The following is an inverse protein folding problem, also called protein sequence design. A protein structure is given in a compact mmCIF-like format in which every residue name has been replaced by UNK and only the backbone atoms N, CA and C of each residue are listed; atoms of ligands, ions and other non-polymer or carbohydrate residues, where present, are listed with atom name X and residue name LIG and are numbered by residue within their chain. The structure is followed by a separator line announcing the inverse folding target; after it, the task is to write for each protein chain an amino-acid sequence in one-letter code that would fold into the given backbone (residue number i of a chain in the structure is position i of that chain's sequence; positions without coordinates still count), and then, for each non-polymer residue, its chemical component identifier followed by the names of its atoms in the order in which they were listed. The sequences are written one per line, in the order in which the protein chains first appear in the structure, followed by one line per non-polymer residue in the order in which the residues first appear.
data_IF_616572178024
#
_entry.id   IF_616572178024
#
_cell.length_a   1.000
_cell.length_b   1.000
_cell.length_c   1.000
_cell.angle_alpha   90.00
_cell.angle_beta   90.00
_cell.angle_gamma   90.00
#
_symmetry.space_group_name_H-M   'P 1'
#
loop_
_entity.id
_entity.type
_entity.pdbx_description
1 polymer ?
#
# COMPACT_ATOMS: atom_id res chain seq x y z
N UNK A 1 -50.55 -14.52 21.77
CA UNK A 1 -49.50 -14.41 23.32
C UNK A 1 -48.53 -13.58 22.77
N UNK A 2 -49.16 -12.01 23.52
CA UNK A 2 -48.45 -11.26 23.40
C UNK A 2 -47.63 -10.87 25.10
N UNK A 3 -46.25 -10.86 25.47
CA UNK A 3 -45.85 -10.33 25.91
C UNK A 3 -45.77 -9.15 26.85
N UNK A 4 -46.56 -8.35 27.74
CA UNK A 4 -46.42 -6.99 28.12
C UNK A 4 -45.38 -6.70 29.46
N UNK A 5 -44.56 -6.29 28.70
CA UNK A 5 -43.27 -5.72 29.93
C UNK A 5 -42.82 -4.82 30.68
N UNK A 6 -44.49 -4.22 30.99
CA UNK A 6 -44.31 -2.50 31.48
C UNK A 6 -44.76 -2.39 32.73
N UNK A 7 -44.93 -3.58 33.42
CA UNK A 7 -45.94 -3.66 35.03
C UNK A 7 -45.10 -4.07 35.88
N UNK A 8 -43.75 -4.21 36.23
CA UNK A 8 -43.59 -4.68 37.42
C UNK A 8 -42.85 -3.46 38.52
N UNK A 9 -44.24 -3.49 39.49
CA UNK A 9 -44.20 -2.34 40.37
C UNK A 9 -43.51 -2.34 41.10
N UNK A 10 -42.66 -1.45 42.30
CA UNK A 10 -41.94 -1.23 43.08
C UNK A 10 -42.38 -0.36 44.09
N UNK A 11 -42.61 -1.50 45.55
CA UNK A 11 -42.87 -0.91 46.57
C UNK A 11 -41.75 -0.76 47.77
N UNK A 12 -41.94 0.38 48.51
CA UNK A 12 -40.02 0.78 49.17
C UNK A 12 -40.34 0.30 50.83
N UNK A 13 -39.14 -0.23 51.28
CA UNK A 13 -38.32 0.20 52.37
C UNK A 13 -37.43 1.32 52.76
N UNK A 14 -38.21 2.16 53.48
CA UNK A 14 -37.31 3.27 54.28
C UNK A 14 -36.53 2.58 55.16
N UNK A 15 -35.19 3.16 55.46
CA UNK A 15 -34.61 2.99 56.78
C UNK A 15 -32.96 3.44 56.47
N UNK A 16 -32.43 4.40 56.71
CA UNK A 16 -31.23 5.33 57.27
C UNK A 16 -29.78 5.30 56.11
N UNK A 17 -29.78 6.92 56.49
CA UNK A 17 -28.06 7.65 56.53
C UNK A 17 -28.14 8.14 57.48
N UNK A 18 -26.80 8.50 58.21
CA UNK A 18 -25.76 9.07 57.66
C UNK A 18 -24.29 8.70 58.26
N UNK A 19 -23.15 8.89 57.55
CA UNK A 19 -22.49 9.32 57.85
C UNK A 19 -21.18 9.56 56.51
N UNK A 20 -20.81 10.91 56.67
CA UNK A 20 -19.55 11.17 55.26
C UNK A 20 -18.25 10.01 55.49
N UNK A 21 -17.84 10.21 54.03
CA UNK A 21 -16.22 9.79 53.65
C UNK A 21 -15.71 9.45 52.18
N UNK A 22 -15.42 10.44 52.07
CA UNK A 22 -14.36 10.55 50.90
C UNK A 22 -14.66 10.32 49.51
N UNK A 23 -15.06 11.67 48.78
CA UNK A 23 -15.40 10.80 46.99
C UNK A 23 -13.42 10.63 46.78
N UNK A 24 -13.42 9.50 45.68
CA UNK A 24 -12.85 9.52 45.09
C UNK A 24 -12.62 10.12 44.16
N UNK A 25 -12.46 11.48 43.55
CA UNK A 25 -12.03 11.96 42.07
C UNK A 25 -12.51 10.80 40.93
N UNK A 26 -13.24 11.93 40.53
CA UNK A 26 -13.47 10.75 38.74
C UNK A 26 -12.20 10.32 37.90
N UNK A 27 -12.48 9.16 37.95
CA UNK A 27 -11.68 8.35 37.07
C UNK A 27 -11.80 9.19 35.59
N UNK A 28 -10.80 9.63 34.99
CA UNK A 28 -10.51 10.12 33.50
C UNK A 28 -10.79 8.32 32.54
N UNK A 29 -11.47 8.80 31.48
CA UNK A 29 -11.77 7.51 30.66
C UNK A 29 -10.85 6.38 30.86
N UNK A 30 -10.86 5.56 31.03
CA UNK A 30 -9.61 4.00 30.95
C UNK A 30 -9.29 4.29 29.31
N UNK A 31 -8.10 3.92 29.23
CA UNK A 31 -7.17 3.80 28.07
C UNK A 31 -7.65 2.62 27.98
N UNK A 32 -7.63 2.21 26.36
CA UNK A 32 -8.06 1.11 25.77
C UNK A 32 -7.35 0.36 26.68
N UNK A 33 -6.98 -1.55 26.27
CA UNK A 33 -6.68 -2.41 26.93
C UNK A 33 -5.13 -2.75 25.68
N UNK A 34 -4.32 -2.42 26.14
CA UNK A 34 -2.59 -3.03 25.25
C UNK A 34 -1.48 -2.38 24.92
N UNK A 35 -1.74 -0.94 24.99
CA UNK A 35 -0.72 -0.12 24.50
C UNK A 35 0.64 -0.29 25.39
N UNK A 36 1.74 -0.86 25.04
CA UNK A 36 2.91 -0.72 26.13
C UNK A 36 2.63 1.30 26.10
N UNK A 37 2.94 2.15 27.46
CA UNK A 37 2.90 3.12 27.82
C UNK A 37 4.42 3.64 27.36
N UNK A 38 5.76 3.12 27.70
CA UNK A 38 7.18 3.04 26.37
C UNK A 38 6.76 3.53 25.05
N UNK A 39 5.80 2.43 24.32
CA UNK A 39 5.40 2.70 22.81
C UNK A 39 4.60 3.63 22.89
N UNK A 40 3.67 4.43 23.46
CA UNK A 40 2.93 5.65 23.61
C UNK A 40 3.52 7.09 23.65
N UNK A 41 4.73 7.08 24.76
CA UNK A 41 5.37 7.73 24.88
C UNK A 41 6.85 7.59 23.57
N UNK A 42 7.15 6.75 23.13
CA UNK A 42 7.69 6.88 21.77
C UNK A 42 6.85 7.26 20.66
N UNK A 43 6.03 6.94 20.59
CA UNK A 43 4.93 7.51 19.20
C UNK A 43 5.48 9.03 19.48
N UNK A 44 4.48 9.81 20.74
CA UNK A 44 4.38 11.38 21.05
C UNK A 44 5.83 11.72 20.16
N UNK A 45 6.87 11.53 21.18
CA UNK A 45 8.33 12.10 20.73
C UNK A 45 8.70 11.87 19.39
N UNK A 46 8.23 10.49 18.19
CA UNK A 46 8.13 10.85 17.00
C UNK A 46 7.42 11.56 16.44
N UNK A 47 5.98 12.21 16.94
CA UNK A 47 5.13 12.78 16.05
C UNK A 47 5.42 14.30 16.37
N UNK A 48 5.83 14.94 17.63
CA UNK A 48 7.19 15.97 17.53
C UNK A 48 7.82 16.43 16.84
N UNK A 49 8.84 15.22 16.72
CA UNK A 49 9.59 15.23 15.50
C UNK A 49 9.61 15.50 14.32
N UNK A 50 8.82 14.56 13.62
CA UNK A 50 8.08 15.02 12.16
C UNK A 50 7.41 15.87 12.26
N UNK A 51 6.47 16.87 13.00
CA UNK A 51 6.27 17.71 12.85
C UNK A 51 7.39 19.40 12.81
N UNK A 52 8.12 18.78 13.43
CA UNK A 52 9.29 20.13 13.53
C UNK A 52 9.88 19.89 12.67
N UNK A 53 10.37 18.43 11.65
CA UNK A 53 10.74 18.64 10.18
C UNK A 53 10.47 19.15 9.64
N UNK A 54 8.63 18.40 9.19
CA UNK A 54 7.50 19.78 8.42
C UNK A 54 7.57 20.54 8.24
N UNK A 55 7.62 21.28 9.60
CA UNK A 55 7.38 23.01 10.05
C UNK A 55 8.68 23.61 9.74
N UNK A 56 10.07 22.91 9.43
CA UNK A 56 11.56 23.40 9.08
C UNK A 56 10.88 23.81 7.49
N UNK A 57 10.77 22.54 6.87
CA UNK A 57 10.77 22.03 5.30
C UNK A 57 9.76 23.13 4.58
N UNK A 58 8.68 23.62 5.31
CA UNK A 58 7.32 24.43 4.66
C UNK A 58 8.33 26.07 5.15
N UNK A 59 9.13 26.30 6.12
CA UNK A 59 9.41 27.76 6.28
C UNK A 59 10.70 27.41 4.90
N UNK A 60 11.31 26.70 4.77
CA UNK A 60 12.71 26.51 4.01
C UNK A 60 12.04 27.05 2.31
N UNK A 61 10.67 25.82 2.25
CA UNK A 61 10.25 26.42 1.04
C UNK A 61 9.49 27.39 0.92
N UNK A 62 9.07 28.59 1.71
CA UNK A 62 8.72 29.65 1.33
C UNK A 62 9.81 30.70 0.84
N UNK A 63 11.57 30.31 1.64
CA UNK A 63 12.31 31.70 1.88
C UNK A 63 13.02 31.82 0.69
N UNK A 64 12.77 31.07 -0.84
CA UNK A 64 13.36 31.51 -1.88
C UNK A 64 12.85 32.90 -2.71
N UNK A 65 10.99 33.22 -2.01
CA UNK A 65 10.74 34.26 -3.26
C UNK A 65 10.62 35.51 -2.37
N UNK A 66 11.68 35.76 -1.55
CA UNK A 66 11.84 37.27 -0.60
C UNK A 66 13.06 38.11 -0.82
N UNK A 67 14.01 37.34 -2.46
CA UNK A 67 14.94 37.95 -2.38
C UNK A 67 15.08 38.67 -4.26
N UNK A 68 13.63 38.10 -5.10
CA UNK A 68 13.90 38.58 -6.38
C UNK A 68 12.74 39.58 -6.20
N UNK A 69 12.72 41.13 -6.50
CA UNK A 69 12.24 42.09 -7.30
C UNK A 69 13.57 43.43 -6.81
N UNK A 70 13.59 43.97 -8.17
CA UNK A 70 13.51 44.01 -9.55
C UNK A 70 14.61 44.25 -10.45
N UNK A 71 14.73 43.02 -11.51
CA UNK A 71 15.06 43.81 -12.92
C UNK A 71 14.21 45.21 -13.25
N UNK A 72 15.41 46.12 -13.82
CA UNK A 72 14.56 47.18 -14.22
C UNK A 72 15.43 46.81 -16.12
N UNK A 73 14.74 46.86 -16.82
CA UNK A 73 14.44 47.56 -18.14
C UNK A 73 15.47 47.19 -19.53
N UNK A 74 14.87 46.57 -20.27
CA UNK A 74 15.77 46.17 -21.61
C UNK A 74 15.78 47.17 -22.69
N UNK A 75 16.73 47.55 -23.13
CA UNK A 75 17.17 47.90 -24.55
C UNK A 75 18.10 48.06 -25.13
N UNK A 76 18.26 47.86 -26.54
CA UNK A 76 19.03 46.64 -27.14
C UNK A 76 20.38 46.95 -27.65
N UNK A 77 21.01 45.78 -27.87
CA UNK A 77 22.14 45.42 -28.83
C UNK A 77 23.44 46.66 -29.28
N UNK A 78 24.45 46.43 -29.45
CA UNK A 78 25.27 45.22 -30.75
C UNK A 78 26.14 44.55 -30.62
N UNK A 79 26.50 43.80 -31.70
CA UNK A 79 27.23 43.34 -32.32
C UNK A 79 28.86 43.77 -32.02
N UNK A 80 29.69 42.43 -31.81
CA UNK A 80 31.13 42.20 -32.47
C UNK A 80 31.32 40.79 -33.10
N UNK A 81 31.62 40.90 -33.73
CA UNK A 81 32.11 39.50 -35.09
C UNK A 81 33.62 38.91 -34.90
N UNK A 82 34.41 38.78 -35.57
CA UNK A 82 35.23 36.86 -35.46
C UNK A 82 36.42 36.80 -35.09
N UNK A 83 37.47 35.83 -34.86
CA UNK A 83 38.15 35.18 -36.00
C UNK A 83 37.85 34.15 -36.28
N UNK A 84 37.67 33.16 -36.88
CA UNK A 84 38.67 32.79 -38.73
C UNK A 84 40.21 32.04 -37.46
N UNK A 85 40.07 30.26 -39.00
CA UNK A 85 40.53 29.94 -39.64
C UNK A 85 41.63 28.99 -38.37
N UNK A 86 42.24 27.59 -38.73
CA UNK A 86 42.35 26.43 -40.19
C UNK A 86 42.15 25.14 -40.43
N UNK A 87 42.09 25.07 -41.35
CA UNK A 87 42.30 23.32 -41.80
C UNK A 87 43.41 22.62 -41.74
N UNK A 88 43.75 21.43 -41.84
CA UNK A 88 43.62 20.53 -43.10
C UNK A 88 43.52 18.92 -43.82
N UNK A 89 43.56 18.58 -44.41
CA UNK A 89 43.24 17.73 -45.37
C UNK A 89 42.90 16.29 -44.36
N UNK A 90 42.32 15.10 -44.93
CA UNK A 90 42.07 13.90 -46.02
C UNK A 90 43.01 13.01 -46.00
N UNK A 91 42.92 11.55 -46.74
CA UNK A 91 43.46 10.76 -46.74
C UNK A 91 42.95 9.27 -45.47
N UNK A 92 41.93 8.33 -46.11
CA UNK A 92 42.13 7.50 -46.44
C UNK A 92 42.81 6.07 -45.28
N UNK A 93 42.07 4.89 -45.32
CA UNK A 93 43.39 3.84 -45.34
C UNK A 93 41.72 2.54 -44.83
N UNK A 94 41.56 1.56 -45.57
CA UNK A 94 40.54 0.45 -45.14
C UNK A 94 42.02 -0.41 -44.37
N UNK A 95 40.90 -1.34 -43.65
CA UNK A 95 41.26 -2.58 -43.04
C UNK A 95 39.77 -3.59 -42.61
N UNK A 96 40.09 -4.60 -43.85
CA UNK A 96 39.09 -5.72 -43.96
C UNK A 96 39.71 -6.79 -42.88
N UNK A 97 38.94 -7.71 -42.09
CA UNK A 97 39.43 -9.15 -43.08
C UNK A 97 38.10 -9.91 -42.93
N UNK A 98 37.57 -10.52 -43.90
CA UNK A 98 38.10 -11.95 -44.45
C UNK A 98 38.53 -12.81 -43.63
N UNK A 99 37.80 -13.78 -44.27
CA UNK A 99 37.65 -14.71 -45.43
C UNK A 99 37.06 -16.62 -45.29
N UNK A 100 36.52 -16.63 -46.29
CA UNK A 100 36.81 -17.74 -47.60
C UNK A 100 35.21 -18.53 -47.45
N UNK A 101 35.32 -18.63 -48.74
CA UNK A 101 35.14 -19.74 -50.37
C UNK A 101 34.67 -20.72 -49.61
N UNK A 102 33.28 -21.71 -50.42
CA UNK A 102 33.50 -21.72 -51.62
C UNK A 102 32.27 -22.14 -52.52
N UNK A 103 32.24 -21.34 -54.22
CA UNK A 103 32.02 -22.61 -55.47
C UNK A 103 30.94 -23.06 -54.91
N UNK A 104 29.83 -23.40 -56.29
CA UNK A 104 29.70 -23.67 -57.81
C UNK A 104 28.55 -23.31 -58.37
N UNK A 105 28.30 -22.47 -59.25
CA UNK A 105 28.61 -22.52 -60.85
C UNK A 105 26.69 -22.59 -61.39
N UNK A 106 26.50 -21.35 -62.49
CA UNK A 106 25.54 -20.70 -62.23
C UNK A 106 25.06 -22.31 -63.44
N UNK A 107 23.67 -22.84 -63.50
CA UNK A 107 22.90 -23.16 -64.89
C UNK A 107 21.50 -22.21 -64.73
N UNK A 108 21.38 -21.64 -66.12
CA UNK A 108 20.37 -21.31 -66.70
C UNK A 108 19.61 -22.41 -66.68
N UNK A 109 18.28 -22.70 -66.37
CA UNK A 109 17.49 -23.15 -67.63
C UNK A 109 15.69 -22.29 -67.73
N UNK A 110 15.59 -21.70 -68.86
CA UNK A 110 14.43 -21.16 -69.25
C UNK A 110 12.73 -22.12 -69.32
N UNK A 111 12.02 -22.16 -68.42
CA UNK A 111 11.36 -23.21 -68.51
C UNK A 111 9.79 -21.83 -68.26
N UNK A 112 9.41 -21.45 -69.45
CA UNK A 112 7.79 -21.13 -70.14
C UNK A 112 6.76 -20.04 -68.40
N UNK A 113 6.27 -19.35 -68.79
CA UNK A 113 5.27 -18.61 -68.16
C UNK A 113 3.98 -19.41 -68.49
N UNK A 114 3.33 -19.34 -67.45
CA UNK A 114 1.57 -19.44 -67.36
C UNK A 114 1.48 -18.22 -66.85
N UNK A 115 0.20 -17.11 -67.53
CA UNK A 115 -1.26 -16.88 -66.66
C UNK A 115 -0.94 -16.04 -65.09
N UNK A 116 -0.92 -14.92 -64.46
CA UNK A 116 -1.09 -14.08 -63.18
C UNK A 116 -2.63 -14.98 -62.75
N UNK A 117 -2.03 -15.86 -61.76
CA UNK A 117 -3.43 -16.36 -60.72
C UNK A 117 -3.53 -15.52 -59.96
N UNK A 118 -4.75 -15.58 -59.64
CA UNK A 118 -5.62 -14.37 -58.65
C UNK A 118 -4.88 -14.36 -57.09
N UNK A 119 -4.52 -13.13 -56.80
CA UNK A 119 -3.78 -13.11 -55.71
C UNK A 119 -4.38 -13.70 -54.29
N UNK A 120 -3.91 -14.60 -53.19
CA UNK A 120 -4.93 -15.22 -52.52
C UNK A 120 -5.37 -14.12 -51.62
N UNK A 121 -6.68 -14.01 -51.22
CA UNK A 121 -7.70 -13.26 -50.73
C UNK A 121 -7.06 -13.19 -49.06
N UNK A 122 -7.04 -12.62 -48.30
CA UNK A 122 -5.73 -12.00 -47.45
C UNK A 122 -6.49 -13.29 -45.95
N UNK A 123 -5.46 -13.63 -45.39
CA UNK A 123 -5.60 -14.44 -44.36
C UNK A 123 -6.11 -14.01 -43.21
N UNK A 124 -6.81 -15.19 -42.64
CA UNK A 124 -7.63 -15.61 -40.97
C UNK A 124 -7.50 -14.26 -40.53
N UNK A 125 -5.71 -15.01 -40.43
CA UNK A 125 -5.32 -13.03 -39.21
C UNK A 125 -5.17 -12.39 -39.42
N UNK A 126 -5.23 -11.97 -40.91
CA UNK A 126 -4.94 -10.49 -40.93
C UNK A 126 -6.37 -9.98 -41.22
N UNK A 127 -7.65 -10.78 -41.80
CA UNK A 127 -9.11 -10.36 -41.60
C UNK A 127 -9.33 -10.02 -40.16
N UNK A 128 -8.58 -10.60 -38.99
CA UNK A 128 -9.06 -10.48 -38.05
C UNK A 128 -8.45 -9.35 -37.00
N UNK A 129 -7.13 -8.95 -37.69
CA UNK A 129 -6.62 -7.78 -37.29
C UNK A 129 -7.18 -6.36 -37.78
N UNK A 130 -7.80 -6.38 -39.44
CA UNK A 130 -8.61 -5.36 -40.20
C UNK A 130 -9.71 -4.85 -39.04
N UNK A 131 -10.36 -6.16 -38.83
CA UNK A 131 -11.43 -6.07 -37.79
C UNK A 131 -10.97 -5.39 -36.41
N UNK A 132 -10.28 -5.38 -35.43
CA UNK A 132 -9.79 -4.99 -34.59
C UNK A 132 -9.48 -3.28 -34.57
N UNK A 133 -8.66 -3.08 -36.24
CA UNK A 133 -8.53 -2.17 -36.34
C UNK A 133 -9.80 -1.05 -36.97
N UNK A 134 -10.80 -1.21 -37.65
CA UNK A 134 -11.94 -0.99 -37.68
C UNK A 134 -12.63 -0.54 -36.38
N UNK A 135 -12.80 -1.51 -35.36
CA UNK A 135 -13.61 -1.12 -33.72
C UNK A 135 -12.68 -0.31 -33.16
N UNK A 136 -11.41 -0.11 -33.42
CA UNK A 136 -10.40 0.89 -32.64
C UNK A 136 -10.92 2.37 -33.19
N UNK A 137 -11.01 2.32 -34.53
CA UNK A 137 -11.39 3.51 -35.38
C UNK A 137 -13.01 4.15 -34.92
N UNK A 138 -13.72 3.15 -34.72
CA UNK A 138 -15.47 3.24 -34.64
C UNK A 138 -15.11 3.88 -33.07
N UNK A 139 -14.14 3.62 -32.46
CA UNK A 139 -14.53 3.90 -30.64
C UNK A 139 -13.86 5.51 -30.74
N UNK A 140 -12.67 5.50 -31.61
CA UNK A 140 -12.15 6.66 -31.66
C UNK A 140 -13.09 8.16 -32.81
N UNK A 141 -13.71 7.43 -33.38
CA UNK A 141 -15.01 8.65 -34.26
C UNK A 141 -15.99 8.95 -33.28
N UNK A 142 -16.48 7.89 -32.34
CA UNK A 142 -17.35 7.83 -31.17
C UNK A 142 -17.26 8.75 -30.20
N UNK A 143 -15.49 8.88 -29.29
CA UNK A 143 -15.12 9.71 -28.64
C UNK A 143 -14.78 10.98 -29.29
N UNK A 144 -14.41 11.53 -30.31
CA UNK A 144 -14.89 12.64 -30.99
C UNK A 144 -15.95 13.74 -31.56
N UNK A 145 -17.21 12.51 -31.64
CA UNK A 145 -18.00 12.98 -32.36
C UNK A 145 -19.23 12.86 -30.76
N UNK A 146 -18.86 12.85 -29.70
CA UNK A 146 -19.22 13.30 -28.67
C UNK A 146 -19.23 14.43 -27.84
N UNK A 147 -20.66 15.23 -28.33
CA UNK A 147 -20.29 16.70 -27.89
C UNK A 147 -19.88 16.70 -26.53
N UNK A 148 -19.37 17.36 -25.95
CA UNK A 148 -19.00 17.67 -24.37
C UNK A 148 -19.80 18.14 -23.88
N UNK A 149 -20.82 17.74 -23.12
CA UNK A 149 -21.32 18.34 -22.30
C UNK A 149 -21.31 19.22 -21.12
N UNK A 150 -21.61 20.76 -21.59
CA UNK A 150 -21.97 21.43 -21.13
C UNK A 150 -22.09 21.49 -19.87
N UNK A 151 -21.07 22.05 -18.71
CA UNK A 151 -21.64 22.09 -17.38
C UNK A 151 -23.13 22.67 -16.88
N UNK A 152 -23.53 21.48 -16.02
CA UNK A 152 -24.14 21.98 -15.27
C UNK A 152 -24.20 20.58 -13.85
N UNK A 153 -24.49 21.70 -12.72
CA UNK A 153 -23.95 20.47 -11.55
C UNK A 153 -25.34 19.90 -11.04
N UNK A 154 -24.85 18.47 -10.97
CA UNK A 154 -25.66 17.26 -10.15
C UNK A 154 -24.14 16.34 -9.70
N UNK A 155 -24.45 16.62 -8.56
CA UNK A 155 -23.35 15.87 -7.46
C UNK A 155 -23.80 14.44 -7.78
N UNK A 156 -22.66 13.55 -7.73
CA UNK A 156 -22.60 12.43 -7.83
C UNK A 156 -20.98 12.07 -7.17
N UNK A 157 -20.94 11.44 -6.38
CA UNK A 157 -19.30 11.41 -5.99
C UNK A 157 -18.55 11.23 -6.38
N UNK A 158 -17.04 11.93 -6.91
CA UNK A 158 -15.96 11.40 -7.58
C UNK A 158 -16.01 10.11 -6.60
N UNK A 159 -15.56 9.35 -7.38
CA UNK A 159 -14.50 7.95 -7.16
C UNK A 159 -13.31 8.57 -7.17
N UNK A 160 -12.89 9.26 -6.05
CA UNK A 160 -11.34 9.54 -6.61
C UNK A 160 -10.64 9.18 -7.33
N UNK A 161 -9.41 9.38 -7.94
CA UNK A 161 -8.64 8.94 -7.99
C UNK A 161 -7.75 9.27 -7.21
N UNK A 162 -6.66 7.52 -6.94
CA UNK A 162 -6.01 7.53 -5.63
C UNK A 162 -5.18 9.12 -5.76
N UNK A 163 -4.87 9.54 -4.64
CA UNK A 163 -4.27 10.81 -4.11
C UNK A 163 -2.93 10.34 -3.75
N UNK A 164 -2.03 9.30 -4.64
CA UNK A 164 -1.05 9.16 -4.75
C UNK A 164 -0.11 9.73 -4.87
N UNK A 165 0.10 10.74 -5.49
CA UNK A 165 0.88 12.12 -5.97
C UNK A 165 1.11 12.82 -5.14
N UNK A 166 0.24 13.08 -4.45
CA UNK A 166 0.57 14.38 -2.96
C UNK A 166 1.79 14.21 -2.16
N UNK A 167 2.82 14.62 -2.12
CA UNK A 167 3.86 14.85 -1.15
C UNK A 167 2.99 13.95 0.39
N UNK A 168 3.89 13.05 1.15
CA UNK A 168 3.78 12.79 2.36
C UNK A 168 3.50 13.67 3.54
N UNK A 169 2.54 14.26 3.94
CA UNK A 169 2.15 15.20 4.89
C UNK A 169 1.79 14.38 6.46
N UNK A 170 2.47 14.85 7.55
CA UNK A 170 2.26 14.30 8.74
C UNK A 170 0.86 14.76 8.62
N UNK A 171 0.19 13.92 9.21
CA UNK A 171 -1.59 13.86 9.10
C UNK A 171 -1.84 14.12 11.03
N UNK A 172 -2.65 13.97 11.54
CA UNK A 172 -3.06 13.82 13.04
C UNK A 172 -2.35 12.89 13.48
N UNK A 173 -2.18 12.62 15.22
CA UNK A 173 -1.89 11.97 15.99
C UNK A 173 -2.94 10.68 16.05
N UNK A 174 -2.95 10.10 15.37
CA UNK A 174 -4.39 9.19 15.32
C UNK A 174 -4.06 7.27 16.03
N UNK A 175 -5.01 6.93 15.49
CA UNK A 175 -4.79 5.51 16.17
C UNK A 175 -3.73 4.77 14.91
N UNK A 176 -3.89 5.47 13.31
CA UNK A 176 -2.64 4.55 12.10
C UNK A 176 -1.25 5.01 12.45
N UNK A 177 -1.31 6.25 12.90
CA UNK A 177 0.36 6.89 13.60
C UNK A 177 0.96 6.20 14.98
N UNK A 178 -0.07 5.57 16.05
CA UNK A 178 0.24 5.16 17.13
C UNK A 178 0.68 4.20 16.66
N UNK A 179 0.00 3.11 15.78
CA UNK A 179 0.29 1.72 15.42
C UNK A 179 1.89 2.03 14.52
N UNK A 180 1.88 2.75 13.45
CA UNK A 180 3.13 2.54 12.70
C UNK A 180 3.84 3.06 13.62
N UNK A 181 4.17 3.68 14.71
CA UNK A 181 4.94 3.81 15.46
C UNK A 181 5.51 2.95 16.25
N UNK A 182 4.56 2.30 16.52
CA UNK A 182 4.85 0.98 17.75
C UNK A 182 5.45 -0.02 16.47
N UNK A 183 4.67 -0.16 15.73
CA UNK A 183 5.94 -1.06 14.11
C UNK A 183 7.17 -0.47 14.53
N UNK A 184 7.54 0.45 13.97
CA UNK A 184 8.68 0.76 14.14
C UNK A 184 9.86 0.80 15.50
N UNK A 185 9.29 1.59 16.54
CA UNK A 185 9.61 0.84 17.88
C UNK A 185 10.12 -0.27 17.97
N UNK A 186 9.28 -2.05 17.84
CA UNK A 186 9.35 -2.93 17.86
C UNK A 186 10.05 -3.53 16.91
N UNK A 187 10.48 -2.71 15.89
CA UNK A 187 11.94 -2.75 14.62
C UNK A 187 13.13 -2.60 15.46
N UNK A 188 13.11 -1.60 16.51
CA UNK A 188 14.33 -1.02 16.98
C UNK A 188 14.64 -0.07 16.11
N UNK A 189 13.90 0.42 15.33
CA UNK A 189 14.18 2.10 14.69
C UNK A 189 14.76 2.87 15.79
N UNK A 190 15.16 4.17 15.78
CA UNK A 190 15.41 5.15 16.76
C UNK A 190 15.00 6.38 16.29
N UNK A 191 14.58 7.47 16.96
CA UNK A 191 13.37 8.41 16.89
C UNK A 191 13.68 9.03 15.71
N UNK A 192 15.33 9.09 15.33
CA UNK A 192 16.03 10.04 14.10
C UNK A 192 15.52 8.97 12.86
N UNK A 193 15.68 8.02 12.63
CA UNK A 193 15.68 7.23 11.35
C UNK A 193 13.93 7.65 10.91
N UNK A 194 13.21 7.73 11.54
CA UNK A 194 11.97 7.95 10.95
C UNK A 194 11.46 8.55 10.09
N UNK A 195 11.17 8.00 8.42
CA UNK A 195 10.60 9.38 7.79
C UNK A 195 9.10 9.54 8.26
N UNK A 196 8.58 10.63 7.13
CA UNK A 196 7.07 11.17 6.92
C UNK A 196 6.36 9.64 6.18
N UNK A 197 7.41 9.60 4.96
CA UNK A 197 6.78 8.27 4.31
C UNK A 197 6.47 6.79 4.49
N UNK A 198 7.80 6.58 5.87
CA UNK A 198 7.50 5.36 5.68
C UNK A 198 6.11 4.92 7.62
N UNK A 199 5.73 6.54 7.92
CA UNK A 199 4.96 6.43 8.32
C UNK A 199 3.25 6.20 8.28
N UNK A 200 3.52 7.05 6.30
CA UNK A 200 2.31 7.26 6.01
C UNK A 200 2.11 5.61 5.37
N UNK A 201 2.87 5.43 4.94
CA UNK A 201 2.98 3.93 3.91
C UNK A 201 2.52 2.84 4.78
N UNK A 202 2.79 3.09 6.40
CA UNK A 202 2.30 2.14 7.33
C UNK A 202 0.70 2.39 7.57
N UNK A 203 0.96 3.25 7.94
CA UNK A 203 -0.99 3.71 7.99
C UNK A 203 -1.72 3.48 6.52
N UNK A 204 -1.29 3.11 5.65
CA UNK A 204 -1.91 2.93 4.09
C UNK A 204 -2.12 1.46 3.96
N UNK A 205 -0.78 0.90 4.55
CA UNK A 205 -0.72 -0.93 4.55
C UNK A 205 -1.85 -1.46 5.65
N UNK A 206 -2.12 -0.76 6.85
CA UNK A 206 -3.06 -1.01 7.63
C UNK A 206 -4.54 -0.78 7.39
N UNK A 207 -5.05 0.45 7.02
CA UNK A 207 -6.06 0.52 6.60
C UNK A 207 -6.43 -0.48 5.15
N UNK A 208 -5.47 -1.02 4.12
CA UNK A 208 -6.06 -1.76 3.33
C UNK A 208 -5.80 -2.73 3.98
N UNK A 209 -5.55 -3.34 4.92
CA UNK A 209 -5.31 -4.95 5.75
C UNK A 209 -6.70 -4.79 6.58
N UNK A 210 -7.34 -3.71 6.61
CA UNK A 210 -8.47 -4.10 7.63
C UNK A 210 -9.12 -4.99 7.86
N UNK A 211 -9.84 -5.27 6.37
CA UNK A 211 -11.04 -6.01 6.54
C UNK A 211 -10.50 -7.20 6.27
N UNK A 212 -9.18 -7.93 6.13
CA UNK A 212 -8.53 -9.07 6.26
C UNK A 212 -8.25 -9.29 7.58
N UNK A 213 -7.84 -8.41 8.44
CA UNK A 213 -7.51 -8.71 9.96
C UNK A 213 -9.00 -8.60 11.05
N UNK A 214 -9.84 -7.76 10.54
CA UNK A 214 -11.19 -8.06 11.65
C UNK A 214 -11.83 -9.08 11.23
N UNK A 215 -11.55 -9.74 9.95
CA UNK A 215 -12.41 -11.10 9.66
C UNK A 215 -11.42 -12.14 10.04
N UNK A 216 -10.35 -12.09 10.13
CA UNK A 216 -9.06 -12.90 10.86
C UNK A 216 -9.13 -13.04 12.39
N UNK A 217 -9.60 -11.67 12.82
CA UNK A 217 -9.19 -11.81 14.48
C UNK A 217 -10.82 -12.66 14.71
N UNK A 218 -11.63 -12.02 14.10
CA UNK A 218 -13.11 -12.17 14.86
C UNK A 218 -12.99 -13.82 14.70
N UNK A 219 -12.98 -14.98 13.67
CA UNK A 219 -12.99 -15.94 13.40
C UNK A 219 -11.87 -16.56 14.59
N UNK A 220 -10.20 -15.84 14.86
CA UNK A 220 -10.05 -16.31 15.42
C UNK A 220 -10.36 -16.38 17.25
N UNK A 221 -11.26 -15.52 17.50
CA UNK A 221 -11.73 -14.90 19.36
C UNK A 221 -13.16 -16.55 18.90
N UNK A 222 -13.91 -16.21 17.99
CA UNK A 222 -14.78 -16.96 18.06
C UNK A 222 -14.23 -18.90 17.98
N UNK A 223 -13.30 -19.14 17.46
CA UNK A 223 -12.74 -20.89 17.51
C UNK A 223 -11.86 -20.67 19.08
N UNK A 224 -11.31 -19.90 19.55
CA UNK A 224 -10.28 -20.27 20.84
C UNK A 224 -11.54 -20.17 21.74
N UNK A 225 -12.49 -19.28 21.55
CA UNK A 225 -13.88 -19.60 22.88
C UNK A 225 -13.13 -18.46 23.89
N UNK A 226 -13.98 -19.42 25.49
CA UNK A 226 -13.58 -18.69 26.59
C UNK A 226 -13.14 -19.93 27.42
N UNK A 227 -13.06 -20.94 26.85
CA UNK A 227 -12.05 -22.38 27.48
C UNK A 227 -10.43 -22.90 26.94
N UNK A 228 -9.87 -23.23 27.70
CA UNK A 228 -8.73 -23.29 27.68
C UNK A 228 -8.33 -24.23 26.35
N UNK A 229 -7.39 -23.62 25.57
CA UNK A 229 -6.64 -24.42 24.52
C UNK A 229 -6.74 -26.32 24.29
N UNK A 230 -8.05 -26.70 23.58
CA UNK A 230 -7.52 -28.13 23.54
C UNK A 230 -7.27 -28.53 22.31
N UNK A 231 -6.59 -29.70 21.91
CA UNK A 231 -6.36 -30.15 20.42
C UNK A 231 -7.51 -30.13 19.54
N UNK A 232 -8.41 -30.32 19.79
CA UNK A 232 -9.70 -29.63 19.04
C UNK A 232 -10.00 -28.81 18.45
N UNK A 233 -9.64 -27.23 19.10
CA UNK A 233 -9.05 -25.73 19.22
C UNK A 233 -7.96 -26.14 18.04
N UNK A 234 -7.21 -26.48 18.35
CA UNK A 234 -5.71 -26.63 17.42
C UNK A 234 -6.07 -26.96 15.87
N UNK A 235 -7.26 -28.16 15.42
CA UNK A 235 -7.10 -28.31 14.08
C UNK A 235 -8.60 -27.05 13.76
N UNK A 236 -8.70 -26.61 14.47
CA UNK A 236 -9.95 -25.47 13.76
C UNK A 236 -8.43 -24.33 13.61
N UNK A 237 -7.90 -24.02 14.16
CA UNK A 237 -6.45 -22.99 14.10
C UNK A 237 -6.01 -22.97 13.02
N UNK A 238 -5.48 -24.86 12.61
CA UNK A 238 -4.70 -24.86 11.30
C UNK A 238 -5.59 -24.16 10.03
N UNK A 239 -6.72 -25.13 10.33
CA UNK A 239 -8.05 -24.65 9.39
C UNK A 239 -8.01 -23.13 8.74
N UNK A 240 -8.33 -22.26 10.32
CA UNK A 240 -8.19 -21.15 9.98
C UNK A 240 -6.85 -20.50 9.37
N UNK A 241 -5.57 -20.86 10.26
CA UNK A 241 -4.35 -20.04 9.11
C UNK A 241 -4.12 -20.91 7.76
N UNK A 242 -4.72 -22.03 7.63
CA UNK A 242 -4.22 -22.26 6.10
C UNK A 242 -5.36 -21.24 4.89
N UNK A 243 -6.63 -21.09 5.51
CA UNK A 243 -7.50 -20.24 4.96
C UNK A 243 -6.78 -18.98 4.67
N UNK A 244 -6.08 -18.54 5.72
CA UNK A 244 -5.33 -17.07 5.50
C UNK A 244 -3.86 -16.84 4.89
N UNK A 245 -4.01 -17.89 4.06
CA UNK A 245 -2.79 -17.96 3.37
C UNK A 245 -1.49 -17.86 3.91
N UNK A 246 -1.29 -18.86 5.43
CA UNK A 246 -0.01 -18.65 5.86
C UNK A 246 0.69 -19.93 5.65
N UNK A 247 -0.07 -20.94 4.44
CA UNK A 247 0.49 -22.16 4.17
C UNK A 247 1.34 -22.81 5.26
N UNK A 248 1.15 -24.19 4.28
CA UNK A 248 1.08 -25.61 5.58
C UNK A 248 2.44 -25.53 6.38
N UNK A 249 3.71 -25.69 5.90
CA UNK A 249 4.70 -25.44 6.26
C UNK A 249 5.13 -24.27 7.65
N UNK A 250 4.38 -23.15 7.56
CA UNK A 250 4.41 -22.27 8.54
C UNK A 250 3.48 -22.28 9.58
N UNK A 251 2.00 -23.25 9.00
CA UNK A 251 0.88 -23.72 9.74
C UNK A 251 1.41 -24.60 10.96
N UNK A 252 1.88 -25.76 9.98
CA UNK A 252 2.81 -27.21 10.91
C UNK A 252 3.76 -26.55 12.03
N UNK A 253 4.84 -25.78 11.71
CA UNK A 253 5.87 -25.04 12.32
C UNK A 253 5.31 -24.48 13.68
N UNK A 254 3.88 -23.61 13.70
CA UNK A 254 3.31 -23.01 14.79
C UNK A 254 2.47 -23.72 15.88
N UNK A 255 1.77 -23.95 14.81
CA UNK A 255 0.84 -25.60 15.70
C UNK A 255 1.76 -26.62 16.34
N UNK A 256 3.29 -27.09 16.32
CA UNK A 256 3.77 -28.08 16.73
C UNK A 256 4.52 -27.28 17.85
N UNK A 257 4.69 -26.57 17.72
CA UNK A 257 5.35 -25.36 19.13
C UNK A 257 3.38 -24.87 19.99
N UNK A 258 2.38 -24.68 19.59
CA UNK A 258 1.67 -25.04 20.34
C UNK A 258 1.01 -26.35 21.24
N UNK A 259 1.24 -27.68 20.23
CA UNK A 259 1.34 -28.80 20.98
C UNK A 259 2.34 -29.21 22.10
N UNK A 260 3.69 -28.93 21.65
CA UNK A 260 4.70 -28.54 22.91
C UNK A 260 4.20 -27.89 23.98
N UNK A 261 3.68 -27.06 23.86
CA UNK A 261 3.13 -26.42 25.10
C UNK A 261 2.16 -26.81 25.85
N UNK A 262 1.11 -27.85 25.25
CA UNK A 262 -0.21 -27.88 25.61
C UNK A 262 0.59 -28.85 26.62
N UNK A 263 1.01 -30.00 26.23
CA UNK A 263 1.92 -30.92 26.63
C UNK A 263 2.19 -30.72 28.15
N UNK A 264 2.78 -29.50 28.17
CA UNK A 264 3.82 -29.07 29.68
C UNK A 264 2.50 -28.37 30.38
N UNK A 265 1.23 -27.71 29.96
CA UNK A 265 0.80 -26.45 30.96
C UNK A 265 -0.90 -25.98 29.99
N UNK A 266 -1.65 -26.21 31.16
CA UNK A 266 -3.15 -25.74 30.76
C UNK A 266 -2.89 -24.50 29.59
N UNK A 267 -3.36 -24.46 28.84
CA UNK A 267 -2.98 -22.50 27.77
C UNK A 267 -4.46 -21.88 27.75
N UNK A 268 -4.34 -21.19 28.91
CA UNK A 268 -5.50 -20.26 28.91
C UNK A 268 -5.32 -19.43 27.05
N UNK A 269 -7.02 -19.22 26.78
CA UNK A 269 -6.98 -18.63 25.70
C UNK A 269 -6.06 -17.46 25.08
N UNK A 270 -6.23 -16.21 26.02
CA UNK A 270 -5.31 -15.10 25.75
C UNK A 270 -3.91 -15.20 25.74
N UNK A 271 -3.56 -16.35 26.74
CA UNK A 271 -1.85 -16.57 26.71
C UNK A 271 -1.61 -17.33 25.31
N UNK A 272 -2.83 -18.45 24.65
CA UNK A 272 -2.54 -19.18 23.54
C UNK A 272 -2.51 -18.07 22.73
N UNK A 273 -3.47 -16.78 22.41
CA UNK A 273 -2.87 -15.71 21.14
C UNK A 273 -1.70 -15.04 21.47
N UNK A 274 -1.29 -14.68 22.33
CA UNK A 274 0.09 -14.07 22.67
C UNK A 274 0.94 -15.23 22.34
N UNK A 275 0.90 -16.00 22.70
CA UNK A 275 1.82 -17.81 22.22
C UNK A 275 2.11 -17.45 21.03
N UNK A 276 1.09 -17.68 19.84
CA UNK A 276 0.53 -17.63 18.89
C UNK A 276 1.51 -16.45 17.96
N UNK A 277 1.00 -15.30 18.06
CA UNK A 277 1.71 -14.10 17.64
C UNK A 277 3.08 -13.88 17.72
N UNK A 278 3.42 -14.47 18.94
CA UNK A 278 4.61 -14.50 19.28
C UNK A 278 5.60 -15.54 18.19
N UNK A 279 5.12 -16.84 18.15
CA UNK A 279 5.60 -17.82 17.07
C UNK A 279 5.75 -17.51 15.40
N UNK A 280 4.39 -16.46 15.13
CA UNK A 280 4.04 -15.99 13.83
C UNK A 280 5.57 -14.92 13.21
N UNK A 281 5.39 -14.30 14.61
CA UNK A 281 6.90 -13.19 14.15
C UNK A 281 7.93 -13.83 14.67
N UNK A 282 7.85 -14.74 15.35
CA UNK A 282 9.71 -15.36 14.97
C UNK A 282 9.95 -16.16 13.70
N UNK A 283 8.95 -16.96 12.96
CA UNK A 283 8.73 -17.49 11.27
C UNK A 283 9.30 -16.01 10.52
N UNK A 284 8.80 -14.93 10.80
CA UNK A 284 9.37 -13.67 9.86
C UNK A 284 10.67 -13.17 10.03
N UNK A 285 10.82 -13.31 11.16
CA UNK A 285 12.37 -12.89 11.61
C UNK A 285 13.58 -13.62 11.13
N UNK A 286 13.56 -14.83 10.54
CA UNK A 286 14.34 -16.10 10.14
C UNK A 286 14.60 -16.29 8.80
#
# INVERSE_FOLDING_TARGET
MVYDWFTRSAAPEDGETPESGDAPEAAAPEAAPGVDQDALEWARQAYARLKAQQEADKLEQVAPEAASEPEPEPEPEPASQPPVVLSPEASADSVQPGRRTDAVQAVQVSETAPAPEPAPGPSLLEQAAAQRAQRQQELLERAIDTPEPVAAPVAAPATAAPADEAAPQLGAFDDDFTWSAEVLAAQGRQLDQISLEEIDWLGRLRRGMEKTRQGFVTQLLENLGDDPLTPEVLDDLETLLLRADVGVQATDQVLDALRKRLNEEVVEPEEGIRFLKQQLRTLLDT
#
